data_IF_567026429102
#
_entry.id   IF_567026429102
#
_cell.length_a   1.000
_cell.length_b   1.000
_cell.length_c   1.000
_cell.angle_alpha   90.00
_cell.angle_beta   90.00
_cell.angle_gamma   90.00
#
_symmetry.space_group_name_H-M   'P 1'
#
loop_
_entity.id
_entity.type
_entity.pdbx_description
1 polymer ?
#
# COMPACT_ATOMS: atom_id res chain seq x y z
N UNK A 1 -19.89 -3.06 6.39
CA UNK A 1 -18.57 -3.11 6.99
C UNK A 1 -18.37 -2.14 8.21
N UNK A 2 -17.89 -2.51 9.06
CA UNK A 2 -17.38 -1.84 10.26
C UNK A 2 -15.79 -1.44 10.28
N UNK A 3 -14.99 -0.60 11.04
CA UNK A 3 -13.26 -1.00 10.93
C UNK A 3 -13.01 -1.67 11.15
N UNK A 4 -13.23 -2.59 11.83
CA UNK A 4 -12.96 -3.90 12.77
C UNK A 4 -13.15 -4.74 11.93
N UNK A 5 -14.35 -4.87 10.58
CA UNK A 5 -14.17 -6.00 9.89
C UNK A 5 -13.32 -5.58 8.60
N UNK A 6 -13.20 -4.57 8.09
CA UNK A 6 -12.26 -4.49 7.03
C UNK A 6 -10.68 -4.79 7.36
N UNK A 7 -10.37 -4.27 8.63
CA UNK A 7 -9.25 -4.79 9.62
C UNK A 7 -9.08 -6.09 9.39
N UNK A 8 -9.94 -6.85 9.75
CA UNK A 8 -10.48 -8.54 9.98
C UNK A 8 -9.47 -8.76 8.17
N UNK A 9 -10.66 -8.26 7.09
CA UNK A 9 -10.32 -8.64 5.59
C UNK A 9 -9.20 -8.79 5.16
N UNK A 10 -8.55 -7.19 5.95
CA UNK A 10 -6.98 -6.70 5.27
C UNK A 10 -6.45 -8.17 5.82
N UNK A 11 -6.22 -8.30 6.56
CA UNK A 11 -5.36 -9.81 7.28
C UNK A 11 -5.63 -10.89 6.65
N UNK A 12 -6.97 -10.92 6.58
CA UNK A 12 -7.30 -12.54 6.01
C UNK A 12 -6.41 -12.30 4.24
N UNK A 13 -6.39 -11.43 4.06
CA UNK A 13 -5.81 -11.04 2.06
C UNK A 13 -4.33 -11.26 2.09
N UNK A 14 -3.51 -11.11 3.30
CA UNK A 14 -2.50 -11.06 3.85
C UNK A 14 -1.24 -10.00 3.70
N UNK A 15 -2.32 -8.41 4.17
CA UNK A 15 -1.78 -7.15 3.67
C UNK A 15 -0.97 -7.78 5.88
N UNK A 16 0.28 -6.84 5.65
CA UNK A 16 1.11 -6.97 6.75
C UNK A 16 0.95 -5.22 7.48
N UNK A 17 0.96 -5.32 8.63
CA UNK A 17 0.21 -4.17 9.48
C UNK A 17 1.87 -3.21 10.20
N UNK A 18 2.11 -2.57 9.50
CA UNK A 18 3.59 -2.12 10.24
C UNK A 18 3.27 -1.13 11.55
N UNK A 19 4.28 -1.23 12.19
CA UNK A 19 3.96 -0.82 13.31
C UNK A 19 4.18 0.67 13.88
N UNK A 20 4.62 1.37 12.85
CA UNK A 20 4.84 3.01 12.44
C UNK A 20 4.86 3.07 10.45
N UNK A 21 4.55 4.10 10.60
CA UNK A 21 4.61 4.69 8.60
C UNK A 21 6.02 4.55 7.98
N UNK A 22 6.80 4.65 8.87
CA UNK A 22 8.53 4.93 8.58
C UNK A 22 8.92 3.80 8.79
N UNK A 23 8.46 2.58 9.48
CA UNK A 23 8.97 1.60 9.41
C UNK A 23 8.69 0.48 8.68
N UNK A 24 10.31 -0.90 8.36
CA UNK A 24 11.11 -1.15 7.69
C UNK A 24 9.35 -2.43 7.57
N UNK A 25 9.37 -2.91 6.01
CA UNK A 25 8.61 -4.07 6.13
C UNK A 25 9.70 -5.38 6.61
N UNK A 26 8.88 -6.32 6.95
CA UNK A 26 10.10 -7.54 7.40
C UNK A 26 9.67 -8.12 6.01
N UNK A 27 10.91 -9.02 6.11
CA UNK A 27 11.63 -9.96 4.26
C UNK A 27 10.73 -10.10 3.65
N UNK A 28 9.89 -10.80 4.88
CA UNK A 28 9.03 -12.13 4.55
C UNK A 28 7.63 -11.25 4.06
N UNK A 29 7.48 -10.26 4.43
CA UNK A 29 6.11 -9.44 3.42
C UNK A 29 6.32 -8.44 3.22
N UNK A 30 7.88 -8.72 2.50
CA UNK A 30 8.10 -7.26 1.34
C UNK A 30 6.95 -7.37 0.02
N UNK A 31 7.02 -8.73 -0.15
CA UNK A 31 5.83 -8.46 -1.14
C UNK A 31 4.54 -8.81 -1.08
N UNK A 32 4.09 -9.11 0.06
CA UNK A 32 2.93 -9.57 0.52
C UNK A 32 1.86 -8.22 -0.14
N UNK A 33 0.48 -8.55 -0.28
CA UNK A 33 0.08 -9.95 -0.28
C UNK A 33 0.44 -10.91 -1.82
N UNK A 34 1.29 -9.87 -2.16
CA UNK A 34 1.43 -10.89 -3.73
C UNK A 34 2.27 -11.91 -3.30
N UNK A 35 2.26 -13.11 -3.99
CA UNK A 35 3.47 -14.32 -4.19
C UNK A 35 4.55 -14.26 -4.59
N UNK A 36 5.53 -14.14 -3.98
CA UNK A 36 6.99 -14.52 -4.48
C UNK A 36 6.55 -15.28 -5.41
N UNK A 37 7.42 -14.48 -6.55
CA UNK A 37 7.29 -15.14 -7.91
C UNK A 37 8.25 -16.33 -7.73
N UNK A 38 8.48 -18.12 -8.24
CA UNK A 38 9.48 -18.91 -7.85
C UNK A 38 10.58 -18.48 -9.20
N UNK A 39 11.05 -17.25 -9.64
CA UNK A 39 12.08 -16.59 -10.08
C UNK A 39 12.89 -15.42 -9.04
N UNK A 40 12.20 -15.04 -8.19
CA UNK A 40 12.89 -14.32 -7.34
C UNK A 40 13.54 -14.62 -6.31
N UNK A 41 12.81 -15.87 -5.80
CA UNK A 41 14.17 -16.84 -4.82
C UNK A 41 15.12 -16.79 -5.13
N UNK A 42 15.93 -16.96 -6.48
CA UNK A 42 16.96 -17.27 -6.81
C UNK A 42 18.16 -16.06 -6.66
N UNK A 43 17.14 -14.81 -6.71
CA UNK A 43 17.54 -13.28 -6.83
C UNK A 43 17.86 -12.63 -5.70
N UNK A 44 17.29 -12.77 -4.21
CA UNK A 44 17.28 -12.20 -3.18
C UNK A 44 19.01 -11.86 -2.29
N UNK A 45 19.62 -12.88 -3.45
CA UNK A 45 21.43 -12.65 -3.04
C UNK A 45 21.77 -11.50 -3.80
N UNK A 46 21.64 -10.55 -4.53
CA UNK A 46 22.34 -9.99 -5.62
C UNK A 46 21.27 -8.77 -5.90
N UNK A 47 21.57 -7.62 -4.86
CA UNK A 47 21.54 -6.11 -5.86
C UNK A 47 20.42 -5.71 -6.67
N UNK A 48 19.66 -4.62 -5.57
CA UNK A 48 19.52 -3.20 -6.78
C UNK A 48 17.84 -3.80 -7.42
N UNK A 49 17.07 -3.37 -6.77
CA UNK A 49 15.92 -3.36 -7.35
C UNK A 49 15.62 -2.32 -8.64
N UNK A 50 15.85 -2.99 -9.85
CA UNK A 50 15.46 -2.02 -11.24
C UNK A 50 13.91 -1.44 -10.76
N UNK A 51 13.37 -0.93 -10.06
CA UNK A 51 12.16 0.15 -10.45
C UNK A 51 12.39 1.60 -11.02
N UNK A 52 11.26 1.33 -12.46
CA UNK A 52 12.04 2.95 -12.97
C UNK A 52 11.02 3.96 -11.67
N UNK A 53 11.82 5.05 -12.00
CA UNK A 53 11.48 6.21 -10.73
C UNK A 53 10.13 6.46 -10.79
N UNK A 54 9.08 6.09 -9.86
CA UNK A 54 7.38 6.35 -9.56
C UNK A 54 7.69 7.55 -9.98
N UNK A 55 7.02 8.32 -11.16
CA UNK A 55 6.81 9.82 -11.42
C UNK A 55 6.68 10.76 -10.17
N UNK A 56 7.54 11.29 -10.02
CA UNK A 56 7.90 12.06 -8.75
C UNK A 56 6.52 12.75 -8.51
N UNK A 57 5.76 12.56 -7.07
CA UNK A 57 4.66 13.36 -7.30
C UNK A 57 4.72 14.63 -6.74
N UNK A 58 4.65 15.83 -7.92
CA UNK A 58 4.39 16.82 -7.32
C UNK A 58 3.00 16.82 -6.61
N UNK A 59 3.13 16.96 -5.21
CA UNK A 59 2.18 17.14 -4.92
C UNK A 59 1.93 18.77 -4.96
N UNK A 60 0.31 18.26 -5.95
CA UNK A 60 -0.82 19.81 -5.83
C UNK A 60 -1.84 19.26 -5.83
N UNK A 61 -1.92 19.32 -4.42
CA UNK A 61 -3.68 19.34 -3.93
C UNK A 61 -4.27 20.72 -4.20
N UNK A 62 -5.38 20.90 -4.68
CA UNK A 62 -6.21 21.31 -4.29
C UNK A 62 -7.09 21.08 -4.39
N UNK A 63 -7.61 20.29 -3.24
CA UNK A 63 -9.11 20.04 -3.02
C UNK A 63 -9.75 21.40 -2.30
N UNK A 64 -10.28 22.13 -2.94
CA UNK A 64 -11.16 23.10 -2.22
C UNK A 64 -12.29 23.01 -1.50
N UNK A 65 -12.75 23.57 -0.77
CA UNK A 65 -14.03 23.20 0.44
C UNK A 65 -15.26 23.93 -0.51
N UNK A 66 -16.18 23.43 -1.23
CA UNK A 66 -17.34 23.93 -1.83
C UNK A 66 -18.47 23.01 -1.67
N UNK A 67 -19.07 24.10 -1.08
CA UNK A 67 -20.56 24.06 -0.40
C UNK A 67 -21.59 22.92 -1.17
N UNK A 68 -21.80 22.02 -1.34
CA UNK A 68 -22.95 21.48 -2.21
C UNK A 68 -24.28 21.41 -1.17
N UNK A 69 -25.39 22.26 -1.01
CA UNK A 69 -26.53 22.35 -0.59
C UNK A 69 -27.50 21.30 -1.60
N UNK A 70 -27.79 20.49 -1.19
CA UNK A 70 -28.50 19.28 -1.78
C UNK A 70 -29.86 20.54 -1.68
N UNK A 71 -30.64 20.83 -3.02
CA UNK A 71 -32.00 21.21 -3.31
C UNK A 71 -33.04 19.92 -2.90
N UNK A 72 -33.76 20.06 -1.87
CA UNK A 72 -34.61 19.50 -1.15
C UNK A 72 -35.39 19.18 -2.31
N UNK A 73 -36.18 18.10 -3.01
CA UNK A 73 -37.26 17.51 -3.77
C UNK A 73 -37.37 16.47 -4.71
#
# INVERSE_FOLDING_TARGET
MSREEINQLVQELGFYRKEAPDALVPEEFQLAPARPLPTLQAKEQGAEPSFPPAPAAKSEHPRKPGNQEHPDL
#
